data_IF_513204843753
#
_entry.id   IF_513204843753
#
_cell.length_a   1.000
_cell.length_b   1.000
_cell.length_c   1.000
_cell.angle_alpha   90.00
_cell.angle_beta   90.00
_cell.angle_gamma   90.00
#
_symmetry.space_group_name_H-M   'P 1'
#
loop_
_entity.id
_entity.type
_entity.pdbx_description
1 polymer ?
#
# COMPACT_ATOMS: atom_id res chain seq x y z
N UNK A 1 -24.45 9.63 -8.36
CA UNK A 1 -23.05 10.37 -8.08
C UNK A 1 -21.43 9.63 -8.81
N UNK A 2 -20.94 10.39 -9.12
CA UNK A 2 -19.33 9.99 -9.68
C UNK A 2 -18.25 10.79 -9.34
N UNK A 3 -16.90 10.48 -8.91
CA UNK A 3 -15.89 10.69 -8.79
C UNK A 3 -15.06 11.43 -10.47
N UNK A 4 -14.57 12.51 -10.10
CA UNK A 4 -14.09 13.53 -11.39
C UNK A 4 -12.88 14.08 -10.94
N UNK A 5 -11.57 13.72 -11.56
CA UNK A 5 -10.35 14.44 -11.43
C UNK A 5 -10.33 16.14 -11.21
N UNK A 6 -9.66 16.97 -10.98
CA UNK A 6 -10.03 18.27 -11.07
C UNK A 6 -8.72 18.70 -10.67
N UNK A 7 -8.38 19.57 -11.62
CA UNK A 7 -7.11 21.09 -11.57
C UNK A 7 -7.84 21.80 -10.71
N UNK A 8 -6.50 21.83 -9.75
CA UNK A 8 -6.36 23.22 -8.76
C UNK A 8 -6.32 24.39 -9.41
N UNK A 9 -7.20 25.34 -9.55
CA UNK A 9 -6.39 27.05 -10.38
C UNK A 9 -5.48 27.25 -9.66
N UNK A 10 -4.68 27.43 -10.35
CA UNK A 10 -3.09 28.39 -9.82
C UNK A 10 -1.80 27.37 -9.33
N UNK A 11 -2.53 26.00 -8.51
CA UNK A 11 -1.44 25.51 -8.76
C UNK A 11 -0.80 24.42 -9.34
N UNK A 12 -2.15 24.06 -10.14
CA UNK A 12 -1.74 23.05 -11.38
C UNK A 12 -1.83 21.94 -10.90
N UNK A 13 -2.48 21.93 -9.60
CA UNK A 13 -2.31 20.34 -9.14
C UNK A 13 -3.51 19.43 -9.03
N UNK A 14 -3.45 18.36 -9.38
CA UNK A 14 -4.32 16.95 -9.67
C UNK A 14 -4.87 16.93 -7.97
N UNK A 15 -6.35 16.88 -7.97
CA UNK A 15 -7.10 17.24 -7.08
C UNK A 15 -8.91 15.64 -7.87
N UNK A 16 -9.56 15.32 -6.95
CA UNK A 16 -10.47 15.24 -7.41
C UNK A 16 -11.74 15.60 -6.36
N UNK A 17 -13.02 15.28 -6.99
CA UNK A 17 -14.45 16.00 -6.29
C UNK A 17 -15.05 14.76 -6.73
N UNK A 18 -16.26 14.80 -6.11
CA UNK A 18 -17.29 13.83 -5.80
C UNK A 18 -18.53 14.94 -6.63
N UNK A 19 -19.05 14.54 -7.81
CA UNK A 19 -20.46 15.08 -8.27
C UNK A 19 -21.88 14.84 -7.82
N UNK A 20 -22.98 15.25 -7.13
CA UNK A 20 -23.92 14.61 -6.98
C UNK A 20 -25.05 14.18 -8.30
N UNK A 21 -26.07 13.70 -8.37
CA UNK A 21 -26.60 13.18 -9.44
C UNK A 21 -27.43 14.48 -10.70
N UNK A 22 -26.78 15.75 -9.98
CA UNK A 22 -27.37 16.47 -10.90
C UNK A 22 -25.89 17.58 -11.48
N UNK A 23 -24.47 16.82 -11.28
CA UNK A 23 -23.41 17.32 -12.02
C UNK A 23 -22.57 18.06 -10.75
N UNK A 24 -23.37 18.38 -9.70
CA UNK A 24 -22.80 19.67 -8.81
C UNK A 24 -21.93 19.48 -7.52
N UNK A 25 -20.77 19.79 -7.36
CA UNK A 25 -19.77 19.26 -6.25
C UNK A 25 -20.78 19.29 -5.30
N UNK A 26 -20.34 17.75 -4.36
CA UNK A 26 -20.82 17.86 -3.05
C UNK A 26 -19.77 18.30 -2.19
N UNK A 27 -20.28 19.89 -1.81
CA UNK A 27 -19.88 20.55 -1.52
C UNK A 27 -18.76 20.33 -0.23
N UNK A 28 -19.44 19.81 0.76
CA UNK A 28 -18.56 19.39 2.39
C UNK A 28 -17.87 18.46 1.90
N UNK A 29 -17.77 17.50 1.16
CA UNK A 29 -16.74 16.51 0.43
C UNK A 29 -15.85 16.81 -0.45
N UNK A 30 -15.97 17.96 -1.18
CA UNK A 30 -14.95 19.45 -2.24
C UNK A 30 -13.94 19.91 -0.97
N UNK A 31 -14.64 20.38 -0.20
CA UNK A 31 -14.24 21.47 0.72
C UNK A 31 -12.87 20.65 1.35
N UNK A 32 -13.30 19.05 1.85
CA UNK A 32 -12.76 18.14 2.67
C UNK A 32 -11.37 17.65 1.75
N UNK A 33 -11.50 17.22 0.66
CA UNK A 33 -10.87 16.92 -0.50
C UNK A 33 -9.52 18.03 -0.83
N UNK A 34 -9.92 19.20 -1.07
CA UNK A 34 -9.57 20.31 -1.25
C UNK A 34 -8.14 20.34 -0.23
N UNK A 35 -9.05 20.39 0.98
CA UNK A 35 -8.26 20.58 2.18
C UNK A 35 -6.57 19.16 2.45
N UNK A 36 -7.67 18.30 2.32
CA UNK A 36 -6.18 16.84 1.75
C UNK A 36 -4.99 17.00 0.89
N UNK A 37 -6.16 18.06 0.10
CA UNK A 37 -4.53 18.58 -1.23
C UNK A 37 -3.83 19.48 -0.82
N UNK A 38 -4.16 20.49 0.06
CA UNK A 38 -3.43 21.72 0.49
C UNK A 38 -2.69 21.16 1.34
N UNK A 39 -2.75 20.31 2.49
CA UNK A 39 -1.47 19.58 3.61
C UNK A 39 -0.72 18.63 2.84
N UNK A 40 -1.17 18.47 1.63
CA UNK A 40 0.27 17.85 0.82
C UNK A 40 -0.09 16.55 0.79
N UNK A 41 -0.83 15.54 1.26
CA UNK A 41 -1.66 14.55 0.61
C UNK A 41 -1.59 13.69 -0.40
N UNK A 42 -1.14 12.19 -0.68
CA UNK A 42 -0.69 12.13 -1.74
C UNK A 42 -2.01 12.12 -2.78
N UNK A 43 -1.94 11.93 -4.41
CA UNK A 43 -3.09 12.19 -5.22
C UNK A 43 -4.18 11.22 -5.09
N UNK A 44 -3.11 9.78 -5.01
CA UNK A 44 -4.14 8.46 -4.65
C UNK A 44 -4.45 8.71 -3.33
N UNK A 45 -4.61 9.12 -2.53
CA UNK A 45 -4.89 8.72 -1.10
C UNK A 45 -6.56 10.04 -1.35
N UNK A 46 -6.31 11.40 -1.91
CA UNK A 46 -7.40 12.15 -1.95
C UNK A 46 -8.17 11.25 -3.16
N UNK A 47 -7.86 10.58 -3.82
CA UNK A 47 -8.81 9.89 -5.11
C UNK A 47 -9.37 8.65 -4.63
N UNK A 48 -8.54 7.90 -3.33
CA UNK A 48 -9.19 7.06 -2.77
C UNK A 48 -10.37 7.66 -1.38
N UNK A 49 -10.21 8.56 -1.12
CA UNK A 49 -10.86 9.47 -0.06
C UNK A 49 -12.22 9.91 -0.98
N UNK A 50 -12.64 10.25 -2.05
CA UNK A 50 -13.56 10.86 -3.06
C UNK A 50 -14.40 9.51 -2.93
N UNK A 51 -13.79 8.15 -3.85
CA UNK A 51 -13.96 7.55 -3.76
C UNK A 51 -15.03 6.72 -2.47
N UNK A 52 -14.41 6.69 -1.65
CA UNK A 52 -15.13 5.77 -0.29
C UNK A 52 -15.90 6.70 0.00
N UNK A 53 -15.54 8.00 0.52
CA UNK A 53 -17.20 9.29 0.92
C UNK A 53 -17.81 9.07 -0.61
N UNK A 54 -17.82 8.75 -1.94
CA UNK A 54 -19.34 8.34 -2.83
C UNK A 54 -20.17 7.29 -2.11
N UNK A 55 -19.13 6.94 -2.11
CA UNK A 55 -19.92 5.07 -1.54
C UNK A 55 -20.81 5.79 -0.54
N UNK A 56 -20.38 6.63 1.08
CA UNK A 56 -21.01 6.73 1.82
C UNK A 56 -22.19 7.86 1.93
N UNK A 57 -21.99 8.81 0.75
CA UNK A 57 -23.12 9.48 0.31
C UNK A 57 -24.07 9.07 -0.83
N UNK A 58 -24.25 7.96 -1.62
CA UNK A 58 -24.71 7.47 -2.16
C UNK A 58 -26.32 6.23 -0.81
N UNK A 59 -25.03 5.81 0.05
CA UNK A 59 -25.94 4.98 0.90
C UNK A 59 -27.06 6.27 1.76
N UNK A 60 -26.45 7.50 2.15
CA UNK A 60 -27.16 8.19 3.06
C UNK A 60 -28.31 9.05 2.01
N UNK A 61 -27.96 9.30 0.86
CA UNK A 61 -28.96 9.54 -0.33
C UNK A 61 -30.33 8.84 -0.36
N UNK A 62 -29.77 7.44 -0.21
CA UNK A 62 -31.08 5.94 -0.87
C UNK A 62 -31.82 6.43 0.84
N UNK A 63 -31.46 7.01 1.59
CA UNK A 63 -32.39 7.01 2.70
C UNK A 63 -33.08 8.37 3.10
N UNK A 64 -32.40 9.11 2.20
CA UNK A 64 -32.88 10.43 2.55
C UNK A 64 -32.60 11.21 4.10
N UNK A 65 -31.08 10.86 4.28
CA UNK A 65 -30.75 11.30 5.35
C UNK A 65 -29.41 12.37 5.23
N UNK A 66 -29.41 13.47 5.85
CA UNK A 66 -28.47 14.70 5.78
C UNK A 66 -27.25 14.15 6.39
N UNK A 67 -25.93 14.43 5.57
CA UNK A 67 -24.90 13.90 6.50
C UNK A 67 -24.99 14.56 7.94
N UNK A 68 -25.04 15.53 8.12
CA UNK A 68 -25.37 16.38 9.14
C UNK A 68 -26.07 15.63 10.56
N UNK A 69 -27.05 14.76 10.14
CA UNK A 69 -27.76 13.64 10.98
C UNK A 69 -27.59 12.80 10.62
N UNK A 70 -26.33 12.25 10.57
CA UNK A 70 -25.93 10.67 10.55
C UNK A 70 -25.61 10.30 11.99
N UNK A 71 -25.72 9.06 12.49
CA UNK A 71 -25.57 8.70 13.39
C UNK A 71 -24.85 7.69 13.72
N UNK A 72 -24.32 7.14 14.49
CA UNK A 72 -23.37 5.80 14.90
C UNK A 72 -24.09 4.45 14.29
N UNK A 73 -25.11 4.27 13.78
CA UNK A 73 -25.96 3.29 13.92
C UNK A 73 -26.66 3.47 12.01
N UNK A 74 -26.18 4.72 11.35
CA UNK A 74 -25.90 4.81 10.16
C UNK A 74 -24.83 4.48 9.36
N UNK A 75 -23.80 4.78 10.20
CA UNK A 75 -22.07 4.23 9.90
C UNK A 75 -22.49 2.50 10.11
N UNK A 76 -23.67 1.63 11.00
CA UNK A 76 -23.25 0.69 10.79
C UNK A 76 -24.10 0.10 9.82
N UNK A 77 -24.93 0.63 9.63
CA UNK A 77 -26.04 0.41 8.18
C UNK A 77 -25.14 0.66 6.79
N UNK A 78 -24.27 1.10 7.39
CA UNK A 78 -23.07 1.70 5.82
C UNK A 78 -22.48 0.26 5.63
N UNK A 79 -22.13 -0.28 6.72
CA UNK A 79 -20.82 -1.22 6.86
C UNK A 79 -21.99 -2.17 5.82
N UNK A 80 -23.34 -2.92 6.44
CA UNK A 80 -24.41 -3.73 6.10
C UNK A 80 -24.16 -3.55 4.51
N UNK A 81 -25.02 -2.46 4.10
CA UNK A 81 -24.93 -2.34 2.45
C UNK A 81 -23.43 -2.11 1.66
N UNK A 82 -22.31 -1.99 2.26
CA UNK A 82 -21.08 -2.28 1.52
C UNK A 82 -21.02 -3.80 1.19
N UNK A 83 -21.65 -4.62 2.16
CA UNK A 83 -21.63 -6.19 1.84
C UNK A 83 -22.63 -6.36 0.95
N UNK A 84 -24.02 -6.29 0.45
CA UNK A 84 -24.48 -6.22 -0.55
C UNK A 84 -24.06 -6.21 -1.90
N UNK A 85 -24.56 -7.03 -2.61
CA UNK A 85 -24.26 -7.44 -4.41
C UNK A 85 -24.75 -6.04 -4.86
N UNK A 86 -23.86 -5.06 -5.89
CA UNK A 86 -24.12 -4.13 -6.74
C UNK A 86 -25.46 -3.90 -7.15
N UNK A 87 -26.00 -5.43 -7.45
CA UNK A 87 -27.63 -4.64 -7.68
C UNK A 87 -28.46 -5.15 -6.15
N UNK A 88 -28.40 -5.32 -4.89
CA UNK A 88 -29.12 -5.13 -4.27
C UNK A 88 -28.83 -3.72 -3.52
N UNK A 89 -27.89 -3.71 -3.76
CA UNK A 89 -27.67 -1.66 -3.42
C UNK A 89 -28.41 -0.72 -4.08
N UNK A 90 -29.04 -1.33 -4.86
CA UNK A 90 -30.41 -0.58 -5.87
C UNK A 90 -31.62 -0.76 -5.12
N UNK A 91 -31.85 -1.42 -4.23
CA UNK A 91 -33.52 -1.66 -4.11
C UNK A 91 -33.52 -2.24 -2.49
N UNK A 92 -34.89 -1.89 -2.19
CA UNK A 92 -35.49 -2.10 -0.83
C UNK A 92 -35.05 -3.88 -0.20
N UNK A 93 -34.30 -4.91 -1.21
CA UNK A 93 -34.37 -5.98 -1.10
C UNK A 93 -33.41 -6.48 0.41
N UNK A 94 -33.88 -6.83 1.45
CA UNK A 94 -32.71 -7.07 2.86
C UNK A 94 -31.93 -8.60 2.29
N UNK A 95 -30.54 -8.37 2.21
CA UNK A 95 -29.58 -9.32 1.82
C UNK A 95 -30.08 -10.65 3.02
N UNK A 96 -29.97 -11.61 2.30
CA UNK A 96 -29.89 -13.03 3.10
C UNK A 96 -28.50 -13.10 3.92
N UNK A 97 -29.00 -14.01 5.24
CA UNK A 97 -27.44 -13.65 5.57
C UNK A 97 -26.09 -15.02 5.34
N UNK A 98 -26.47 -15.60 3.96
CA UNK A 98 -25.64 -16.24 3.83
C UNK A 98 -25.05 -15.56 2.53
N UNK A 99 -25.49 -14.49 2.11
CA UNK A 99 -24.52 -13.60 1.16
C UNK A 99 -23.64 -13.81 1.01
N UNK A 100 -22.42 -14.06 0.36
CA UNK A 100 -20.92 -14.07 0.34
C UNK A 100 -20.71 -12.42 0.44
N UNK A 101 -19.97 -12.31 1.13
CA UNK A 101 -19.36 -10.69 1.51
C UNK A 101 -19.02 -10.22 0.25
N UNK A 102 -19.20 -9.38 -0.49
CA UNK A 102 -18.68 -8.41 -1.64
C UNK A 102 -17.40 -8.14 -1.44
N UNK A 103 -17.25 -7.20 -0.18
CA UNK A 103 -16.57 -6.08 0.17
C UNK A 103 -15.15 -6.96 1.63
N UNK A 104 -14.11 -6.67 1.00
CA UNK A 104 -13.20 -7.37 1.82
C UNK A 104 -13.26 -6.53 3.16
N UNK A 105 -13.06 -7.10 4.25
CA UNK A 105 -13.03 -6.48 5.90
C UNK A 105 -11.80 -5.43 5.58
N UNK A 106 -11.15 -5.12 4.91
CA UNK A 106 -9.87 -3.95 4.83
C UNK A 106 -10.39 -3.13 3.93
N UNK A 107 -11.16 -3.31 2.99
CA UNK A 107 -12.07 -2.42 1.74
C UNK A 107 -13.15 -1.40 2.98
N UNK A 108 -13.48 -2.19 3.86
CA UNK A 108 -14.86 -1.91 4.62
C UNK A 108 -14.34 -0.55 5.76
N UNK A 109 -12.93 -1.25 6.25
CA UNK A 109 -12.36 -0.41 7.23
C UNK A 109 -11.55 0.87 6.64
N UNK A 110 -11.36 0.66 5.73
CA UNK A 110 -10.10 2.05 4.61
C UNK A 110 -11.56 2.66 4.28
N UNK A 111 -12.61 2.42 3.80
CA UNK A 111 -13.81 3.91 3.39
C UNK A 111 -14.56 4.16 5.24
N UNK A 112 -14.50 3.28 6.18
CA UNK A 112 -14.54 3.75 7.10
C UNK A 112 -13.71 5.18 8.26
N UNK A 113 -12.49 4.54 7.51
CA UNK A 113 -11.19 5.57 8.08
C UNK A 113 -11.46 6.75 7.41
N UNK A 114 -11.87 7.05 6.15
CA UNK A 114 -12.08 8.12 5.12
C UNK A 114 -13.35 8.72 5.63
N UNK A 115 -14.76 8.67 6.11
CA UNK A 115 -15.65 8.60 6.52
C UNK A 115 -15.36 9.50 8.29
N UNK A 116 -14.75 8.30 8.73
CA UNK A 116 -14.02 9.37 10.46
C UNK A 116 -12.85 9.93 9.81
N UNK A 117 -12.13 10.57 9.02
CA UNK A 117 -11.03 11.82 8.57
C UNK A 117 -12.38 12.63 8.27
N UNK A 118 -13.22 12.36 7.83
CA UNK A 118 -14.34 13.50 7.03
C UNK A 118 -14.67 14.27 8.20
N UNK A 119 -15.72 13.05 9.04
CA UNK A 119 -16.60 13.94 10.14
C UNK A 119 -15.21 14.45 11.30
N UNK A 120 -13.95 13.89 11.38
CA UNK A 120 -13.23 15.09 12.48
C UNK A 120 -12.79 16.40 11.78
N UNK A 121 -12.47 16.21 10.53
CA UNK A 121 -12.66 17.86 10.03
C UNK A 121 -13.60 18.65 9.91
N UNK A 122 -14.88 17.69 9.79
CA UNK A 122 -15.85 18.55 10.15
C UNK A 122 -15.94 19.31 11.73
N UNK A 123 -15.79 18.42 12.64
CA UNK A 123 -16.06 19.17 13.76
C UNK A 123 -15.17 20.07 14.24
N UNK A 124 -13.47 20.07 13.72
CA UNK A 124 -12.82 20.93 13.70
C UNK A 124 -13.44 22.44 13.15
N UNK A 125 -14.76 22.02 12.16
CA UNK A 125 -15.14 23.55 11.38
C UNK A 125 -16.37 24.14 11.70
N UNK A 126 -16.73 23.81 13.22
CA UNK A 126 -17.97 23.95 13.36
C UNK A 126 -19.29 23.57 12.56
N UNK A 127 -18.99 22.73 11.67
CA UNK A 127 -20.30 22.62 10.73
C UNK A 127 -20.16 21.04 11.04
N UNK A 128 -21.22 20.52 11.95
CA UNK A 128 -21.70 19.11 11.89
C UNK A 128 -21.98 18.52 13.33
N UNK A 129 -22.75 16.83 13.22
CA UNK A 129 -22.51 16.43 14.62
C UNK A 129 -20.76 15.68 14.97
N UNK A 130 -20.38 16.16 15.85
CA UNK A 130 -18.84 15.66 16.14
C UNK A 130 -18.60 14.78 16.27
N UNK A 131 -17.43 14.40 16.66
CA UNK A 131 -16.32 13.18 16.14
C UNK A 131 -17.09 11.64 16.07
N UNK A 132 -18.06 12.04 15.23
CA UNK A 132 -19.27 10.87 15.10
C UNK A 132 -18.83 9.03 15.36
N UNK A 133 -17.24 9.23 14.91
CA UNK A 133 -16.75 7.97 14.73
C UNK A 133 -15.73 7.50 15.58
N UNK A 134 -15.10 8.55 16.42
CA UNK A 134 -14.61 9.08 17.75
C UNK A 134 -15.06 8.40 18.90
N UNK A 135 -14.21 6.72 19.39
CA UNK A 135 -13.99 6.58 20.89
C UNK A 135 -12.81 6.98 21.25
N UNK A 136 -13.05 7.12 22.85
CA UNK A 136 -11.86 6.96 23.80
C UNK A 136 -11.78 5.23 24.14
N UNK A 137 -10.62 4.89 23.34
CA UNK A 137 -10.00 3.56 23.92
C UNK A 137 -9.05 3.15 24.91
N UNK A 138 -9.65 2.46 26.15
CA UNK A 138 -8.75 2.48 27.30
C UNK A 138 -7.89 0.75 26.78
N UNK A 139 -6.47 1.26 27.08
CA UNK A 139 -5.76 -0.01 26.46
C UNK A 139 -6.07 -1.18 27.46
N UNK A 140 -6.35 -2.26 26.07
CA UNK A 140 -6.74 -3.47 27.20
C UNK A 140 -6.12 -4.45 27.38
N UNK A 141 -6.26 -4.72 28.56
CA UNK A 141 -5.23 -6.44 28.60
C UNK A 141 -5.14 -7.30 27.88
N UNK A 142 -4.66 -7.70 27.14
CA UNK A 142 -4.04 -8.69 26.53
C UNK A 142 -3.96 -8.45 24.55
N UNK A 143 -2.68 -7.38 24.40
CA UNK A 143 -2.46 -7.30 23.55
C UNK A 143 -0.67 -6.61 23.45
N UNK A 144 -0.17 -6.94 22.29
CA UNK A 144 1.19 -6.51 22.33
C UNK A 144 1.43 -5.36 22.57
N UNK A 145 2.42 -4.45 23.98
CA UNK A 145 2.75 -3.66 24.20
C UNK A 145 3.73 -3.11 23.90
N UNK A 146 4.00 -1.80 23.60
CA UNK A 146 5.29 -1.19 23.38
C UNK A 146 6.01 -1.06 24.83
N UNK A 147 7.43 -1.04 24.42
CA UNK A 147 8.24 -1.04 25.53
C UNK A 147 7.97 0.16 26.52
N UNK A 148 7.40 1.40 25.89
CA UNK A 148 7.14 2.37 26.98
C UNK A 148 5.53 1.89 27.35
N UNK A 149 4.80 0.82 27.27
CA UNK A 149 3.58 0.83 27.85
C UNK A 149 3.43 1.31 29.14
N UNK A 150 4.79 0.72 30.04
CA UNK A 150 4.46 1.10 31.48
C UNK A 150 4.55 2.67 31.65
N UNK A 151 4.85 3.53 30.98
CA UNK A 151 4.78 4.91 31.15
C UNK A 151 3.34 5.54 30.57
N UNK A 152 2.83 5.14 29.67
CA UNK A 152 1.30 5.35 29.32
C UNK A 152 0.54 4.30 29.13
N UNK A 153 0.50 3.72 30.58
CA UNK A 153 -0.20 2.38 31.20
C UNK A 153 -1.88 3.39 31.64
N UNK A 154 -2.63 3.24 31.03
CA UNK A 154 -4.30 3.66 31.33
C UNK A 154 -4.36 4.83 30.45
N UNK A 155 -3.66 5.89 30.12
CA UNK A 155 -4.44 6.89 29.67
C UNK A 155 -5.19 6.41 28.05
N UNK A 156 -6.64 7.41 27.99
CA UNK A 156 -7.39 6.84 26.91
C UNK A 156 -6.60 7.63 25.69
N UNK A 157 -7.14 6.02 24.70
CA UNK A 157 -6.41 7.13 23.29
C UNK A 157 -7.48 7.21 22.48
N UNK A 158 -7.43 8.06 21.19
CA UNK A 158 -9.00 8.44 20.78
C UNK A 158 -8.84 7.33 19.94
N UNK A 159 -9.87 6.33 19.30
CA UNK A 159 -10.08 5.21 18.41
C UNK A 159 -11.20 5.24 17.40
N UNK A 160 -11.25 4.56 16.30
CA UNK A 160 -12.56 4.81 15.43
C UNK A 160 -13.56 3.88 16.29
N UNK A 161 -14.85 4.47 16.63
CA UNK A 161 -16.08 3.64 17.40
C UNK A 161 -16.31 1.76 16.73
N UNK A 162 -15.98 2.22 15.24
CA UNK A 162 -16.53 0.89 14.21
C UNK A 162 -15.13 0.31 13.66
N UNK A 163 -15.32 -0.49 13.83
CA UNK A 163 -13.84 -1.12 13.34
C UNK A 163 -14.15 -2.75 12.86
N UNK A 164 -13.87 -3.49 11.91
CA UNK A 164 -14.26 -5.19 11.80
C UNK A 164 -12.65 -5.89 12.33
N UNK A 165 -12.76 -6.90 12.57
CA UNK A 165 -11.77 -7.52 12.94
C UNK A 165 -11.39 -8.23 11.70
N UNK A 166 -10.35 -7.90 11.06
CA UNK A 166 -9.46 -8.66 9.94
C UNK A 166 -8.80 -9.76 10.09
N UNK A 167 -9.30 -10.61 9.85
CA UNK A 167 -7.86 -11.64 10.16
C UNK A 167 -6.84 -11.68 9.55
N UNK A 168 -5.66 -11.79 10.40
CA UNK A 168 -4.17 -11.69 9.81
C UNK A 168 -3.33 -12.76 8.63
N UNK A 169 -3.62 -11.73 8.00
CA UNK A 169 -3.07 -12.59 6.61
C UNK A 169 -1.46 -12.87 6.38
N UNK A 170 -1.50 -13.66 6.56
CA UNK A 170 0.76 -13.95 6.09
C UNK A 170 0.51 -13.37 5.24
N UNK A 171 1.58 -12.38 4.33
CA UNK A 171 2.31 -12.30 3.47
C UNK A 171 2.73 -13.20 2.68
N UNK A 172 2.25 -13.25 1.41
CA UNK A 172 1.78 -14.19 0.15
C UNK A 172 3.79 -13.86 -0.21
N UNK A 173 4.75 -14.88 -0.15
CA UNK A 173 6.37 -14.79 -0.45
C UNK A 173 5.81 -15.84 -2.24
N UNK A 174 7.14 -15.20 -2.93
CA UNK A 174 7.55 -16.03 -3.75
C UNK A 174 8.71 -17.25 -3.53
N UNK A 175 8.37 -18.31 -4.11
CA UNK A 175 9.13 -19.18 -4.11
C UNK A 175 10.96 -18.98 -4.78
N UNK A 176 11.43 -19.69 -4.63
CA UNK A 176 13.11 -19.47 -5.70
C UNK A 176 12.63 -19.89 -7.08
N UNK A 177 11.13 -21.06 -7.37
CA UNK A 177 11.25 -21.60 -9.04
C UNK A 177 10.36 -20.69 -9.11
N UNK A 178 9.39 -19.72 -8.47
CA UNK A 178 7.87 -18.65 -8.62
C UNK A 178 8.75 -17.50 -9.19
N UNK A 179 9.80 -17.29 -8.44
CA UNK A 179 10.53 -16.07 -9.13
C UNK A 179 11.54 -16.40 -10.29
N UNK A 180 12.30 -17.53 -10.33
CA UNK A 180 12.97 -17.79 -11.94
C UNK A 180 11.95 -17.90 -12.85
N UNK A 181 10.79 -18.48 -12.72
CA UNK A 181 9.68 -18.86 -13.61
C UNK A 181 9.59 -17.36 -14.13
N UNK A 182 9.46 -16.42 -13.51
CA UNK A 182 8.82 -14.99 -13.66
C UNK A 182 10.12 -14.02 -13.99
N UNK A 183 11.35 -14.39 -13.79
CA UNK A 183 12.29 -13.44 -14.63
C UNK A 183 12.63 -14.45 -15.61
N UNK A 184 12.47 -15.92 -15.97
CA UNK A 184 12.69 -16.28 -17.38
C UNK A 184 11.45 -16.27 -18.58
N UNK A 185 10.44 -16.00 -17.94
CA UNK A 185 9.02 -15.42 -18.79
C UNK A 185 9.42 -13.95 -19.55
N UNK A 186 10.28 -13.17 -19.05
CA UNK A 186 10.56 -11.55 -19.44
C UNK A 186 11.14 -12.00 -20.31
N UNK A 187 10.93 -11.63 -21.56
CA UNK A 187 11.58 -12.03 -23.18
C UNK A 187 12.44 -10.31 -22.92
N UNK A 188 12.16 -9.48 -22.47
CA UNK A 188 12.46 -8.33 -22.59
C UNK A 188 13.61 -7.75 -20.78
N UNK A 189 14.95 -6.82 -21.04
CA UNK A 189 15.95 -7.15 -20.39
C UNK A 189 15.31 -5.88 -19.11
N UNK A 190 14.47 -5.06 -19.49
CA UNK A 190 13.75 -3.89 -18.72
C UNK A 190 12.86 -4.86 -18.01
N UNK A 191 11.92 -5.88 -18.87
CA UNK A 191 11.34 -5.96 -17.18
C UNK A 191 12.05 -6.85 -16.61
N UNK A 192 13.05 -7.87 -16.80
CA UNK A 192 13.52 -8.68 -16.36
C UNK A 192 14.51 -8.16 -15.25
N UNK A 193 15.16 -7.07 -15.45
CA UNK A 193 16.05 -6.44 -14.58
C UNK A 193 14.85 -5.10 -13.25
N UNK A 194 13.56 -5.12 -14.04
CA UNK A 194 12.79 -4.61 -12.92
C UNK A 194 12.10 -5.30 -11.99
N UNK A 195 11.83 -6.62 -11.90
CA UNK A 195 11.45 -7.47 -11.45
C UNK A 195 13.05 -8.22 -10.70
N UNK A 196 14.13 -8.55 -10.99
CA UNK A 196 15.38 -9.18 -10.45
C UNK A 196 15.38 -7.52 -9.19
N UNK A 197 15.18 -6.56 -9.89
CA UNK A 197 15.52 -4.88 -8.71
C UNK A 197 14.63 -5.33 -7.31
N UNK A 198 13.32 -5.68 -7.39
CA UNK A 198 12.14 -5.84 -6.80
C UNK A 198 12.65 -7.23 -5.99
N UNK A 199 13.19 -8.17 -6.53
CA UNK A 199 13.70 -9.02 -5.69
C UNK A 199 14.72 -8.92 -4.75
N UNK A 200 15.66 -8.42 -5.28
CA UNK A 200 17.25 -8.07 -4.31
C UNK A 200 17.05 -6.80 -3.40
N UNK A 201 15.96 -6.02 -3.69
CA UNK A 201 15.95 -4.52 -2.67
C UNK A 201 15.03 -4.29 -1.87
N UNK A 202 13.84 -5.22 -2.17
CA UNK A 202 12.79 -5.17 -1.63
C UNK A 202 12.31 -3.76 -2.08
N UNK A 203 12.62 -2.91 -2.79
CA UNK A 203 11.73 -1.54 -3.01
C UNK A 203 10.42 -1.57 -3.55
N UNK A 204 9.87 -1.01 -3.87
CA UNK A 204 8.32 -0.82 -4.12
C UNK A 204 8.20 -0.66 -5.52
N UNK A 205 7.55 -1.39 -6.10
CA UNK A 205 7.12 -0.78 -7.69
C UNK A 205 7.24 0.64 -8.18
N UNK A 206 6.90 1.88 -7.38
CA UNK A 206 6.80 2.99 -7.10
C UNK A 206 8.34 3.85 -6.83
N UNK A 207 8.81 3.28 -6.05
CA UNK A 207 10.21 3.30 -5.70
C UNK A 207 11.41 2.65 -6.88
N UNK A 208 11.29 1.89 -7.35
CA UNK A 208 11.72 1.20 -8.88
C UNK A 208 11.41 2.27 -9.99
N UNK A 209 10.42 2.38 -10.51
CA UNK A 209 10.11 3.52 -11.20
C UNK A 209 10.05 4.75 -11.13
N UNK A 210 10.73 5.35 -10.44
CA UNK A 210 11.47 7.41 -10.20
C UNK A 210 12.61 6.85 -9.69
N UNK A 211 13.38 5.56 -10.14
CA UNK A 211 14.99 5.42 -10.11
C UNK A 211 15.27 6.37 -11.22
N UNK A 212 16.93 6.94 -11.06
CA UNK A 212 17.73 7.69 -12.11
C UNK A 212 18.66 6.75 -12.17
N UNK A 213 19.49 7.04 -13.05
CA UNK A 213 20.91 6.52 -13.45
C UNK A 213 21.71 6.42 -12.45
N UNK A 214 21.69 7.89 -11.87
CA UNK A 214 22.64 8.38 -10.82
C UNK A 214 22.58 7.48 -9.58
N UNK A 215 21.08 6.85 -9.22
CA UNK A 215 20.42 6.56 -8.30
C UNK A 215 21.61 4.74 -8.29
N UNK A 216 21.85 4.55 -9.15
CA UNK A 216 22.59 3.05 -9.01
C UNK A 216 24.28 3.46 -9.37
N UNK A 217 24.52 2.94 -8.12
CA UNK A 217 26.68 3.24 -8.06
C UNK A 217 27.15 1.99 -8.26
N UNK A 218 28.52 2.12 -8.76
CA UNK A 218 29.36 1.27 -9.13
C UNK A 218 29.43 0.21 -8.29
N UNK A 219 29.90 0.69 -7.30
CA UNK A 219 30.30 0.05 -6.09
C UNK A 219 29.21 -0.81 -5.33
N UNK A 220 28.08 -1.09 -6.34
CA UNK A 220 26.90 -1.84 -5.73
C UNK A 220 25.88 -1.87 -4.67
N UNK A 221 25.54 -0.55 -4.93
CA UNK A 221 24.90 -0.14 -4.37
C UNK A 221 23.26 0.88 -4.50
N UNK A 222 21.60 0.50 -5.01
CA UNK A 222 21.22 1.16 -5.07
C UNK A 222 20.56 1.91 -4.29
N UNK A 223 20.36 4.02 -4.58
CA UNK A 223 19.53 4.61 -3.75
C UNK A 223 18.25 4.85 -4.08
N UNK A 224 17.48 4.99 -2.93
CA UNK A 224 16.10 5.27 -3.56
C UNK A 224 15.61 6.55 -2.36
N UNK A 225 15.95 7.35 -3.44
CA UNK A 225 15.39 8.95 -3.23
C UNK A 225 13.94 9.36 -3.80
N UNK A 226 13.29 10.21 -3.09
CA UNK A 226 11.71 10.72 -2.63
C UNK A 226 11.89 11.63 -3.47
N UNK A 227 11.30 11.87 -4.43
CA UNK A 227 11.30 12.61 -5.48
C UNK A 227 10.42 12.79 -6.09
N UNK A 228 9.87 14.10 -6.91
CA UNK A 228 8.69 14.06 -7.58
C UNK A 228 8.76 13.83 -9.24
N UNK A 229 7.84 12.74 -9.65
CA UNK A 229 8.39 11.60 -11.01
C UNK A 229 7.61 12.01 -11.98
N UNK A 230 7.51 12.38 -13.36
CA UNK A 230 6.31 12.25 -13.87
C UNK A 230 5.63 11.71 -14.40
N UNK A 231 5.84 10.23 -14.30
CA UNK A 231 5.28 9.24 -14.23
C UNK A 231 3.98 9.09 -12.91
N UNK A 232 4.25 9.86 -12.21
CA UNK A 232 3.64 9.75 -10.61
C UNK A 232 4.14 8.82 -9.80
N UNK A 233 5.27 8.32 -10.10
CA UNK A 233 6.10 7.10 -9.27
C UNK A 233 6.60 8.11 -7.90
N UNK A 234 6.51 7.95 -6.74
CA UNK A 234 6.72 8.04 -5.60
C UNK A 234 7.26 7.32 -4.52
N UNK A 235 8.52 7.56 -4.00
CA UNK A 235 9.08 6.89 -3.13
C UNK A 235 7.99 7.51 -1.58
N UNK A 236 7.61 6.09 -1.04
CA UNK A 236 6.58 6.73 0.74
C UNK A 236 7.04 6.57 1.51
N UNK A 237 8.61 6.50 1.67
CA UNK A 237 9.71 6.37 2.46
C UNK A 237 10.86 7.53 2.40
N UNK A 238 11.28 7.60 3.46
CA UNK A 238 12.69 8.46 3.24
C UNK A 238 13.55 7.92 2.48
N UNK A 239 14.61 8.80 2.13
CA UNK A 239 15.96 8.19 1.47
C UNK A 239 16.72 7.02 2.17
N UNK A 240 17.08 5.96 0.95
CA UNK A 240 17.72 4.84 1.60
C UNK A 240 18.98 4.08 0.80
N UNK A 241 19.39 3.60 1.13
CA UNK A 241 20.88 3.12 0.08
C UNK A 241 20.46 1.88 0.09
N UNK A 242 20.34 0.36 -0.68
CA UNK A 242 20.40 -0.78 -0.54
C UNK A 242 21.58 -1.11 -1.65
N UNK A 243 22.11 -2.20 -0.39
CA UNK A 243 23.14 -3.02 -1.17
C UNK A 243 22.63 -4.29 -2.24
N UNK A 244 23.51 -4.57 -3.52
CA UNK A 244 23.24 -5.28 -4.30
C UNK A 244 24.30 -6.03 -4.90
N UNK A 245 23.74 -7.58 -5.15
CA UNK A 245 25.00 -8.06 -5.61
C UNK A 245 25.15 -7.77 -7.41
N UNK A 246 26.45 -8.25 -7.73
CA UNK A 246 26.91 -7.68 -8.81
C UNK A 246 26.41 -8.32 -10.13
N UNK A 247 25.31 -9.28 -9.58
CA UNK A 247 24.57 -10.23 -11.07
C UNK A 247 23.68 -8.89 -11.08
N UNK A 248 22.85 -8.11 -10.32
CA UNK A 248 22.06 -6.92 -10.84
C UNK A 248 22.57 -5.82 -11.38
N UNK A 249 24.12 -5.99 -11.08
CA UNK A 249 24.81 -4.68 -11.83
C UNK A 249 25.05 -4.96 -13.21
N UNK A 250 25.58 -6.26 -13.25
CA UNK A 250 25.60 -6.97 -14.36
C UNK A 250 24.27 -6.75 -15.40
N UNK A 251 23.27 -7.34 -14.74
CA UNK A 251 21.70 -7.02 -15.56
C UNK A 251 21.52 -6.00 -16.17
N UNK A 252 21.49 -4.55 -15.30
CA UNK A 252 21.37 -3.32 -15.80
C UNK A 252 22.35 -2.93 -16.54
N UNK A 253 23.44 -3.70 -16.86
CA UNK A 253 24.23 -3.15 -17.75
C UNK A 253 24.13 -3.55 -19.29
N UNK A 254 23.83 -4.91 -19.44
CA UNK A 254 22.93 -5.92 -19.86
C UNK A 254 21.70 -5.09 -20.82
N UNK A 255 20.82 -4.32 -19.61
CA UNK A 255 19.60 -4.05 -20.15
C UNK A 255 19.99 -2.32 -21.03
N UNK A 256 20.81 -1.68 -20.49
CA UNK A 256 21.44 -0.38 -20.79
C UNK A 256 22.35 -0.51 -22.49
N UNK A 257 23.00 -1.98 -22.56
CA UNK A 257 23.59 -2.07 -23.73
C UNK A 257 22.33 -2.60 -24.59
N UNK A 258 21.69 -3.70 -24.32
CA UNK A 258 20.83 -4.06 -25.09
C UNK A 258 19.98 -3.43 -25.69
N UNK A 259 19.32 -2.99 -24.57
CA UNK A 259 17.41 -2.24 -25.01
C UNK A 259 17.90 -0.75 -24.85
N UNK A 260 18.18 -0.66 -24.27
CA UNK A 260 18.24 1.49 -24.01
C UNK A 260 18.84 2.13 -24.64
N UNK A 261 19.94 1.91 -25.05
CA UNK A 261 20.60 2.62 -26.12
C UNK A 261 21.04 3.73 -25.83
N UNK A 262 21.09 4.80 -26.37
CA UNK A 262 21.18 5.89 -26.79
C UNK A 262 20.71 6.83 -26.39
N UNK A 263 19.11 6.50 -25.58
CA UNK A 263 18.21 7.41 -25.00
C UNK A 263 18.68 8.12 -24.24
N UNK A 264 18.34 9.33 -24.38
CA UNK A 264 18.66 10.41 -23.67
C UNK A 264 17.33 11.13 -22.62
N UNK A 265 17.86 10.29 -21.44
CA UNK A 265 16.45 10.09 -19.96
C UNK A 265 17.54 9.95 -18.71
N UNK A 266 17.49 10.68 -17.77
CA UNK A 266 17.40 10.31 -16.48
C UNK A 266 16.91 8.65 -15.45
N UNK A 267 15.64 8.72 -16.39
CA UNK A 267 14.89 7.75 -15.89
C UNK A 267 15.58 6.35 -15.82
N UNK A 268 15.76 5.28 -15.11
CA UNK A 268 16.17 3.84 -15.31
C UNK A 268 15.50 3.05 -16.10
N UNK A 269 13.95 3.55 -15.60
CA UNK A 269 12.74 2.93 -16.79
C UNK A 269 11.49 3.37 -17.34
N UNK A 270 12.52 3.39 -18.77
CA UNK A 270 11.48 4.31 -19.75
C UNK A 270 10.95 3.55 -21.05
N UNK A 271 10.26 3.80 -21.48
CA UNK A 271 9.33 3.58 -22.61
C UNK A 271 10.17 3.86 -23.99
N UNK A 272 10.45 2.46 -24.53
CA UNK A 272 11.71 2.31 -25.74
C UNK A 272 10.84 1.49 -26.77
N UNK A 273 10.10 1.20 -26.39
CA UNK A 273 9.42 0.94 -27.57
C UNK A 273 8.01 1.30 -28.15
N UNK A 274 7.25 2.13 -27.01
CA UNK A 274 6.17 2.61 -27.31
C UNK A 274 6.12 4.30 -27.09
N UNK A 275 5.42 5.00 -27.88
CA UNK A 275 5.17 6.31 -27.72
C UNK A 275 4.79 6.88 -26.39
N UNK A 276 5.28 8.11 -26.14
CA UNK A 276 6.31 8.34 -26.25
C UNK A 276 7.94 7.59 -25.53
N UNK A 277 8.55 7.64 -26.33
CA UNK A 277 10.02 7.21 -26.17
C UNK A 277 10.66 8.09 -24.87
N UNK A 278 11.56 7.14 -24.89
CA UNK A 278 12.48 8.06 -23.44
C UNK A 278 11.91 8.45 -22.25
N UNK A 279 10.48 8.43 -22.39
CA UNK A 279 9.79 9.14 -21.17
C UNK A 279 9.63 7.86 -20.20
N UNK A 280 9.47 8.15 -18.70
CA UNK A 280 9.58 7.29 -17.58
C UNK A 280 8.37 6.26 -17.56
N UNK A 281 9.03 5.55 -17.24
CA UNK A 281 8.14 4.21 -17.46
C UNK A 281 6.70 3.99 -16.53
N UNK A 282 5.52 3.92 -17.08
CA UNK A 282 4.39 3.98 -16.47
C UNK A 282 3.65 2.83 -15.48
N UNK A 283 3.24 3.26 -14.46
CA UNK A 283 2.36 1.80 -13.91
C UNK A 283 1.67 1.23 -14.57
N UNK A 284 0.46 1.63 -15.26
CA UNK A 284 -0.36 0.93 -16.11
C UNK A 284 0.41 0.00 -17.02
N UNK A 285 1.83 0.60 -17.87
CA UNK A 285 2.52 -0.48 -18.59
C UNK A 285 3.30 -1.46 -17.99
N UNK A 286 3.78 -1.64 -16.46
CA UNK A 286 3.93 -2.45 -15.49
C UNK A 286 3.01 -3.39 -15.24
N UNK A 287 1.99 -3.02 -15.52
CA UNK A 287 0.40 -3.81 -14.84
C UNK A 287 -0.03 -4.50 -16.29
N UNK A 288 0.18 -4.19 -17.41
CA UNK A 288 0.03 -4.71 -18.90
C UNK A 288 1.35 -5.92 -18.91
N UNK A 289 2.58 -5.60 -17.97
CA UNK A 289 3.61 -6.91 -18.19
C UNK A 289 3.35 -7.43 -17.19
N UNK A 290 2.68 -7.40 -16.01
CA UNK A 290 2.36 -8.44 -15.23
C UNK A 290 1.24 -9.34 -15.70
N UNK A 291 0.20 -8.98 -16.32
CA UNK A 291 -0.85 -9.63 -16.70
C UNK A 291 -0.29 -10.27 -17.95
N UNK A 292 0.80 -10.30 -18.98
CA UNK A 292 1.18 -10.91 -19.58
C UNK A 292 1.81 -12.46 -19.14
N UNK A 293 2.37 -11.56 -17.82
CA UNK A 293 3.47 -12.33 -17.24
C UNK A 293 2.81 -14.33 -16.73
N UNK A 294 1.57 -13.26 -15.56
CA UNK A 294 0.30 -14.13 -15.51
C UNK A 294 0.24 -14.94 -16.25
N UNK A 295 -0.60 -14.57 -17.17
CA UNK A 295 -0.81 -15.55 -18.26
C UNK A 295 -0.11 -17.06 -18.66
N UNK A 296 1.52 -15.90 -19.48
CA UNK A 296 2.36 -16.82 -19.45
C UNK A 296 3.03 -17.83 -18.53
N UNK A 297 3.06 -17.50 -17.39
CA UNK A 297 3.69 -18.47 -16.68
C UNK A 297 2.68 -19.24 -15.51
N UNK A 298 0.98 -19.29 -15.57
CA UNK A 298 0.19 -19.65 -14.50
C UNK A 298 -0.23 -19.16 -13.27
N UNK A 299 1.22 -18.21 -12.78
CA UNK A 299 1.29 -17.77 -11.45
C UNK A 299 0.50 -16.73 -11.73
N UNK A 300 -0.59 -16.38 -10.31
CA UNK A 300 -1.05 -15.26 -10.02
C UNK A 300 0.00 -14.49 -8.69
N UNK A 301 0.60 -13.55 -9.27
CA UNK A 301 1.52 -12.40 -8.35
C UNK A 301 1.49 -11.08 -8.76
N UNK A 302 2.05 -10.41 -7.41
CA UNK A 302 2.09 -8.78 -7.13
C UNK A 302 3.48 -8.48 -6.75
N UNK A 303 3.82 -7.13 -7.98
CA UNK A 303 5.18 -7.01 -7.38
C UNK A 303 5.53 -6.66 -6.11
N UNK A 304 4.41 -6.23 -5.05
CA UNK A 304 4.59 -5.88 -3.60
C UNK A 304 4.87 -7.79 -3.39
N UNK A 305 4.32 -8.95 -3.73
CA UNK A 305 5.04 -10.23 -3.28
C UNK A 305 6.68 -9.87 -3.30
N UNK A 306 7.47 -9.57 -4.31
CA UNK A 306 9.03 -9.69 -4.48
C UNK A 306 9.47 -8.51 -3.13
N UNK A 307 9.11 -7.30 -2.66
CA UNK A 307 9.44 -7.40 -1.33
C UNK A 307 8.71 -8.36 -0.17
N UNK A 308 7.98 -8.86 -0.36
CA UNK A 308 7.48 -9.66 0.90
C UNK A 308 8.92 -10.72 0.82
N UNK A 309 8.94 -11.53 -0.21
CA UNK A 309 9.90 -12.67 -0.40
C UNK A 309 11.20 -11.69 0.49
N UNK A 310 11.77 -10.85 -0.48
CA UNK A 310 13.00 -9.86 0.16
C UNK A 310 13.37 -10.16 1.33
N UNK A 311 11.78 -9.03 2.48
CA UNK A 311 12.16 -9.02 3.72
C UNK A 311 12.34 -10.24 4.51
N UNK A 312 11.39 -11.52 4.08
CA UNK A 312 11.41 -12.78 4.83
C UNK A 312 13.09 -13.32 4.55
N UNK A 313 13.18 -13.58 3.72
CA UNK A 313 14.53 -13.89 3.25
C UNK A 313 16.02 -13.06 3.56
N UNK A 314 16.13 -12.23 3.68
CA UNK A 314 16.94 -11.34 5.09
C UNK A 314 16.69 -12.00 6.20
N UNK A 315 15.65 -11.81 6.66
CA UNK A 315 15.00 -12.45 8.46
C UNK A 315 14.91 -13.83 8.48
N UNK A 316 15.32 -14.57 7.55
CA UNK A 316 15.69 -15.79 7.95
C UNK A 316 16.93 -15.98 7.16
N UNK A 317 17.67 -15.20 6.40
CA UNK A 317 19.27 -15.75 6.60
C UNK A 317 19.59 -15.01 7.74
N UNK A 318 19.39 -14.29 8.37
CA UNK A 318 19.49 -13.76 10.04
C UNK A 318 20.13 -12.68 10.18
N UNK A 319 19.66 -11.79 8.82
CA UNK A 319 19.19 -9.88 8.88
C UNK A 319 18.46 -9.09 10.26
N UNK A 320 19.01 -8.57 10.93
CA UNK A 320 18.37 -8.10 12.20
C UNK A 320 17.32 -7.35 11.91
N UNK A 321 16.23 -7.59 12.38
CA UNK A 321 14.76 -6.68 11.82
C UNK A 321 15.16 -5.08 12.18
N UNK A 322 15.65 -4.62 12.63
CA UNK A 322 15.76 -3.42 12.64
C UNK A 322 17.16 -2.73 10.64
N UNK A 323 17.43 -3.62 10.63
CA UNK A 323 18.49 -3.57 9.68
C UNK A 323 17.45 -3.82 8.32
N UNK A 324 16.74 -4.85 8.30
CA UNK A 324 15.59 -5.08 7.93
C UNK A 324 14.74 -4.53 7.04
N UNK A 325 14.11 -3.58 8.10
CA UNK A 325 13.14 -2.41 8.34
C UNK A 325 14.07 -1.05 7.36
N UNK A 326 14.82 -0.72 8.27
CA UNK A 326 15.59 0.24 7.20
C UNK A 326 15.73 0.31 6.00
N UNK A 327 16.32 -0.94 5.35
CA UNK A 327 16.49 -1.31 4.30
C UNK A 327 14.73 -1.59 2.76
N UNK A 328 14.06 -1.80 3.94
CA UNK A 328 12.68 -2.22 3.41
C UNK A 328 11.74 -0.30 3.41
N UNK A 329 12.77 0.41 4.06
CA UNK A 329 12.44 1.78 4.68
C UNK A 329 10.78 2.23 5.39
N UNK A 330 10.53 1.19 6.34
CA UNK A 330 9.69 1.45 6.95
C UNK A 330 9.44 2.41 7.98
N UNK A 331 8.98 2.98 8.20
CA UNK A 331 8.85 4.13 9.30
C UNK A 331 9.02 3.85 10.53
N UNK A 332 8.41 2.56 11.30
CA UNK A 332 8.99 1.88 12.28
C UNK A 332 8.82 0.18 12.01
N UNK A 333 10.16 0.09 13.05
CA UNK A 333 10.19 -1.52 12.89
C UNK A 333 9.05 -2.37 13.47
N UNK A 334 8.06 -2.07 14.06
CA UNK A 334 6.97 -2.74 14.83
C UNK A 334 5.99 -3.17 13.03
N UNK A 335 6.49 -2.58 11.88
CA UNK A 335 5.65 -2.53 10.75
C UNK A 335 6.35 -3.88 10.29
N UNK A 336 7.21 -3.83 10.21
CA UNK A 336 8.06 -4.77 9.68
C UNK A 336 8.16 -6.36 10.84
N UNK A 337 8.18 -6.18 12.47
CA UNK A 337 7.56 -7.13 13.11
C UNK A 337 6.19 -7.61 12.88
N UNK A 338 5.51 -6.86 12.72
CA UNK A 338 3.84 -7.18 12.59
C UNK A 338 3.55 -7.71 11.18
N UNK A 339 4.61 -8.18 10.71
CA UNK A 339 4.42 -8.27 9.13
C UNK A 339 5.24 -9.51 8.61
N UNK A 340 5.76 -9.34 9.41
CA UNK A 340 7.12 -10.66 8.56
C UNK A 340 7.65 -11.58 10.39
N UNK A 341 7.46 -11.05 11.43
CA UNK A 341 8.20 -11.96 12.78
C UNK A 341 6.89 -13.23 12.97
N UNK A 342 6.15 -13.52 11.81
CA UNK A 342 5.52 -14.45 12.29
C UNK A 342 6.46 -15.72 11.86
N UNK A 343 7.63 -16.17 12.65
CA UNK A 343 8.52 -17.22 12.43
C UNK A 343 7.79 -18.36 12.44
N UNK A 344 7.68 -19.29 11.71
CA UNK A 344 7.05 -20.66 12.12
C UNK A 344 8.10 -21.61 13.04
N UNK A 345 7.55 -22.57 13.57
CA UNK A 345 8.27 -23.25 14.27
C UNK A 345 9.86 -24.33 13.37
N UNK A 346 9.52 -23.96 12.23
CA UNK A 346 10.64 -24.48 11.25
C UNK A 346 11.85 -23.33 11.48
N UNK A 347 11.31 -22.20 11.04
CA UNK A 347 12.61 -20.87 11.00
C UNK A 347 12.67 -20.49 12.53
N UNK A 348 12.39 -20.90 13.49
CA UNK A 348 13.07 -21.06 15.08
C UNK A 348 13.81 -22.31 15.16
N UNK A 349 13.79 -23.24 14.82
CA UNK A 349 14.48 -24.83 14.88
C UNK A 349 15.75 -23.92 14.21
N UNK A 350 15.58 -23.72 12.73
CA UNK A 350 16.76 -23.34 12.21
C UNK A 350 17.56 -22.43 12.62
N UNK A 351 17.06 -21.29 12.97
CA UNK A 351 17.73 -20.09 13.42
C UNK A 351 18.60 -20.77 15.28
N UNK A 352 17.32 -21.66 15.87
CA UNK A 352 18.46 -22.20 17.14
C UNK A 352 19.26 -23.46 16.56
N UNK A 353 19.41 -23.69 15.66
CA UNK A 353 20.33 -25.17 15.15
C UNK A 353 21.66 -23.80 14.57
N UNK A 354 21.59 -23.15 13.68
CA UNK A 354 22.53 -22.26 13.31
C UNK A 354 22.96 -21.36 14.13
N UNK A 355 22.26 -21.26 15.24
CA UNK A 355 23.07 -20.34 16.74
C UNK A 355 23.81 -21.59 17.36
N UNK A 356 24.20 -22.82 17.34
CA UNK A 356 24.59 -24.09 17.97
C UNK A 356 23.32 -24.39 19.35
N UNK A 357 22.64 -23.58 19.38
CA UNK A 357 21.63 -24.13 20.73
C UNK A 357 21.33 -25.27 20.82
N UNK A 358 20.84 -26.06 19.46
CA UNK A 358 20.59 -27.67 19.51
C UNK A 358 21.11 -28.53 19.50
N UNK A 359 22.98 -28.22 19.06
CA UNK A 359 24.03 -28.71 19.02
C UNK A 359 24.75 -28.82 20.03
N UNK A 360 25.03 -29.16 21.02
CA UNK A 360 26.09 -28.81 22.22
C UNK A 360 25.56 -28.04 23.68
N UNK A 361 25.28 -28.74 24.17
CA UNK A 361 24.91 -28.30 25.94
C UNK A 361 26.24 -28.46 26.56
N UNK A 362 26.64 -27.29 26.85
CA UNK A 362 27.41 -27.19 28.20
C UNK A 362 26.82 -27.58 29.09
N UNK A 363 25.87 -27.69 29.37
CA UNK A 363 25.47 -28.52 30.82
C UNK A 363 24.51 -29.73 30.85
N UNK A 364 24.71 -30.92 30.97
CA UNK A 364 24.08 -32.14 30.87
C UNK A 364 22.53 -32.08 31.80
N UNK A 365 21.85 -31.87 31.36
CA UNK A 365 20.61 -32.36 31.94
C UNK A 365 20.17 -33.48 32.90
#
# INVERSE_FOLDING_TARGET
MFVQPVVIPGSGTLSWTVLGDDDVPVVPVDRFLAYLTDIGRSPNTVKAYAHDLKDFWECLARRGLDWREARLEDVGEFVAWLQLPPAGRSGVVAALPSAVPQVSVATVNRKLAAVSAFYAHQARNVTGPGDLLAAWKTGGRGGWKPFLHHVSKGKPYRGRAISLRAPAKLPRILTATETQAILDACIRLRGRFFFALLHETGCRAGEALGLRHEDIAAEREISVVPRDNANGARAKSGARTVPVGGELIRLYADYLHGEYGDTDSDYVFINIWAEPRGQAWSYPAVYDLITRLRTKTGLDFDPHWFRHTAATRWLRDGVPVEVAARLLGHSSVTTTYATYGHLTAEDARAALEKAGWLTGREVTL
#
